data_IF_758605247091
#
_entry.id   IF_758605247091
#
_cell.length_a   1.000
_cell.length_b   1.000
_cell.length_c   1.000
_cell.angle_alpha   90.00
_cell.angle_beta   90.00
_cell.angle_gamma   90.00
#
_symmetry.space_group_name_H-M   'P 1'
#
loop_
_entity.id
_entity.type
_entity.pdbx_description
1 polymer ?
#
# COMPACT_ATOMS: atom_id res chain seq x y z
N UNK A 1 4.99 -13.74 -5.84
CA UNK A 1 4.03 -12.16 -6.12
C UNK A 1 3.86 -11.62 -4.95
N UNK A 2 3.02 -12.30 -4.29
CA UNK A 2 2.07 -11.35 -3.23
C UNK A 2 2.88 -11.36 -2.16
N UNK A 3 4.17 -12.42 -1.92
CA UNK A 3 4.95 -11.67 -0.10
C UNK A 3 5.54 -10.65 -0.98
N UNK A 4 5.90 -10.37 -2.06
CA UNK A 4 6.80 -9.39 -2.20
C UNK A 4 5.93 -7.79 -2.84
N UNK A 5 4.39 -7.99 -3.18
CA UNK A 5 3.45 -7.22 -3.32
C UNK A 5 2.99 -6.60 -1.93
N UNK A 6 2.83 -7.75 -0.48
CA UNK A 6 2.35 -7.22 0.57
C UNK A 6 4.29 -6.51 1.36
N UNK A 7 5.16 -7.20 1.28
CA UNK A 7 6.37 -6.76 1.83
C UNK A 7 6.93 -5.46 1.21
N UNK A 8 7.01 -5.32 0.26
CA UNK A 8 7.74 -4.18 -0.73
C UNK A 8 7.06 -3.13 -0.72
N UNK A 9 6.73 -1.92 -0.55
CA UNK A 9 6.52 -0.63 -0.47
C UNK A 9 6.43 -0.18 -2.00
N UNK A 10 5.49 0.38 -2.78
CA UNK A 10 5.43 0.87 -4.10
C UNK A 10 5.14 2.27 -4.53
N UNK A 11 5.10 3.17 -3.39
CA UNK A 11 4.78 4.38 -3.64
C UNK A 11 5.62 5.25 -4.21
N UNK A 12 6.67 4.74 -5.04
CA UNK A 12 7.54 5.42 -6.07
C UNK A 12 7.08 5.56 -7.17
N UNK A 13 7.93 6.67 -8.14
CA UNK A 13 8.15 6.55 -9.69
C UNK A 13 9.49 5.74 -9.94
N UNK A 14 8.81 4.38 -9.84
CA UNK A 14 9.64 3.42 -9.65
C UNK A 14 10.18 3.09 -10.75
N UNK A 15 11.79 3.22 -11.48
CA UNK A 15 11.83 2.83 -12.45
C UNK A 15 11.65 1.03 -12.91
N UNK A 16 11.40 0.87 -14.16
CA UNK A 16 11.49 -0.10 -14.72
C UNK A 16 12.16 -1.41 -13.38
N UNK A 17 13.24 -0.86 -13.68
CA UNK A 17 14.25 -1.54 -12.43
C UNK A 17 14.25 -2.29 -10.92
N UNK A 18 13.25 -1.66 -10.37
CA UNK A 18 12.83 -1.42 -9.40
C UNK A 18 12.40 -3.24 -8.72
N UNK A 19 12.77 -3.45 -7.46
CA UNK A 19 12.98 -4.73 -7.31
C UNK A 19 11.09 -5.25 -7.19
N UNK A 20 10.56 -4.33 -6.70
CA UNK A 20 9.05 -4.94 -6.93
C UNK A 20 8.61 -4.97 -8.37
N UNK A 21 8.98 -4.24 -9.02
CA UNK A 21 8.68 -4.41 -10.80
C UNK A 21 9.44 -5.52 -11.49
N UNK A 22 10.53 -5.64 -10.78
CA UNK A 22 11.21 -7.26 -11.66
C UNK A 22 10.79 -8.43 -10.77
N UNK A 23 10.16 -8.39 -9.83
CA UNK A 23 9.89 -9.25 -9.09
C UNK A 23 8.14 -9.60 -9.75
N UNK A 24 7.35 -8.48 -10.05
CA UNK A 24 6.17 -8.67 -11.15
C UNK A 24 6.06 -9.20 -12.22
N UNK A 25 7.37 -8.86 -13.02
CA UNK A 25 7.67 -8.96 -14.47
C UNK A 25 8.37 -10.44 -14.43
N UNK A 26 8.83 -11.32 -13.77
CA UNK A 26 9.46 -12.37 -13.54
C UNK A 26 8.31 -13.18 -13.21
N UNK A 27 7.10 -12.84 -11.94
CA UNK A 27 6.05 -14.08 -12.08
C UNK A 27 5.10 -13.97 -12.93
N UNK A 28 5.16 -12.41 -14.16
CA UNK A 28 4.40 -12.19 -15.09
C UNK A 28 4.80 -13.49 -16.12
N UNK A 29 6.06 -13.44 -16.40
CA UNK A 29 7.03 -14.45 -17.51
C UNK A 29 6.53 -15.97 -17.17
N UNK A 30 6.51 -15.96 -15.37
CA UNK A 30 6.70 -17.85 -15.37
C UNK A 30 4.98 -17.60 -15.66
N UNK A 31 4.20 -17.18 -15.17
CA UNK A 31 2.55 -17.18 -15.57
C UNK A 31 2.40 -17.28 -17.31
N UNK A 32 2.79 -16.42 -18.06
CA UNK A 32 2.40 -16.39 -19.47
C UNK A 32 3.11 -18.01 -19.88
N UNK A 33 4.69 -18.38 -19.63
CA UNK A 33 5.05 -20.30 -19.23
C UNK A 33 4.19 -21.31 -19.23
N UNK A 34 3.24 -20.85 -17.98
CA UNK A 34 2.57 -21.97 -17.25
C UNK A 34 1.19 -21.90 -18.37
N UNK A 35 1.27 -20.52 -18.65
CA UNK A 35 -0.33 -20.72 -19.60
C UNK A 35 -0.22 -21.37 -21.45
N UNK A 36 1.44 -21.56 -22.13
CA UNK A 36 1.72 -21.94 -22.99
C UNK A 36 2.26 -23.35 -22.62
N UNK A 37 2.54 -23.90 -21.63
CA UNK A 37 2.63 -25.38 -21.67
C UNK A 37 1.39 -25.75 -21.54
N UNK A 38 -0.06 -25.38 -21.33
CA UNK A 38 -1.06 -25.95 -21.33
C UNK A 38 -1.55 -26.41 -22.30
N UNK A 39 -2.11 -27.59 -22.80
CA UNK A 39 -2.33 -27.97 -24.12
C UNK A 39 -3.79 -27.19 -24.92
N UNK A 40 -4.14 -27.19 -23.75
CA UNK A 40 -5.54 -26.51 -24.04
C UNK A 40 -6.16 -25.64 -23.12
N UNK A 41 -6.75 -24.49 -23.23
CA UNK A 41 -7.59 -23.68 -23.21
C UNK A 41 -8.71 -23.65 -22.40
N UNK A 42 -9.20 -23.35 -21.10
CA UNK A 42 -10.58 -23.29 -20.92
C UNK A 42 -11.18 -22.09 -21.29
N UNK A 43 -12.41 -22.10 -21.29
CA UNK A 43 -13.35 -21.03 -21.56
C UNK A 43 -13.18 -19.85 -20.54
N UNK A 44 -13.27 -20.22 -20.16
CA UNK A 44 -12.61 -18.58 -18.53
C UNK A 44 -11.36 -18.32 -18.99
N UNK A 45 -10.77 -19.13 -18.70
CA UNK A 45 -9.22 -18.57 -19.72
C UNK A 45 -9.14 -18.16 -20.86
N UNK A 46 -9.85 -18.29 -21.91
CA UNK A 46 -10.50 -17.53 -22.88
C UNK A 46 -11.01 -15.89 -22.54
N UNK A 47 -11.88 -15.83 -21.35
CA UNK A 47 -12.75 -14.75 -21.26
C UNK A 47 -11.42 -14.22 -20.49
N UNK A 48 -10.66 -14.40 -19.44
CA UNK A 48 -9.42 -13.64 -18.99
C UNK A 48 -8.88 -12.76 -19.78
N UNK A 49 -8.41 -13.96 -21.19
CA UNK A 49 -7.37 -13.16 -21.72
C UNK A 49 -7.86 -12.00 -22.79
N UNK A 50 -9.27 -12.26 -23.02
CA UNK A 50 -9.98 -11.07 -24.06
C UNK A 50 -10.26 -9.76 -23.19
N UNK A 51 -10.76 -9.75 -22.13
CA UNK A 51 -10.58 -9.08 -20.59
C UNK A 51 -9.43 -8.31 -20.89
N UNK A 52 -7.84 -9.45 -20.50
CA UNK A 52 -6.73 -8.87 -20.70
C UNK A 52 -6.69 -7.82 -21.79
N UNK A 53 -6.46 -8.17 -22.77
CA UNK A 53 -6.23 -7.85 -24.07
C UNK A 53 -7.19 -6.08 -24.54
N UNK A 54 -8.57 -6.77 -23.50
CA UNK A 54 -9.37 -5.00 -24.28
C UNK A 54 -8.94 -4.43 -23.05
N UNK A 55 -8.08 -4.36 -21.80
CA UNK A 55 -7.96 -3.65 -21.09
C UNK A 55 -6.53 -2.71 -21.53
N UNK A 56 -5.39 -3.79 -22.27
CA UNK A 56 -4.39 -3.24 -23.08
C UNK A 56 -4.79 -2.58 -23.70
N UNK A 57 -5.94 -3.11 -24.97
CA UNK A 57 -6.03 -1.64 -25.83
C UNK A 57 -6.76 -0.80 -25.03
N UNK A 58 -7.47 -0.50 -24.09
CA UNK A 58 -8.09 1.06 -23.65
C UNK A 58 -6.83 1.02 -22.86
N UNK A 59 -6.23 1.10 -22.34
CA UNK A 59 -5.04 1.98 -21.96
C UNK A 59 -3.95 2.23 -23.01
N UNK A 60 -3.73 1.80 -23.93
CA UNK A 60 -3.33 2.21 -25.35
C UNK A 60 -3.95 3.42 -26.02
N UNK A 61 -5.32 3.29 -26.38
CA UNK A 61 -6.41 4.40 -26.73
C UNK A 61 -6.12 5.76 -25.71
N UNK A 62 -6.25 5.34 -24.45
CA UNK A 62 -6.08 6.32 -23.63
C UNK A 62 -4.48 7.02 -23.15
N UNK A 63 -3.50 6.58 -23.68
CA UNK A 63 -1.69 6.55 -23.75
C UNK A 63 -2.31 7.50 -24.99
N UNK A 64 -2.54 7.19 -25.62
CA UNK A 64 -2.59 8.03 -27.17
C UNK A 64 -3.46 9.21 -26.91
N UNK A 65 -4.34 9.14 -26.11
CA UNK A 65 -5.29 10.79 -25.58
C UNK A 65 -4.13 11.80 -24.96
N UNK A 66 -3.60 11.30 -23.98
CA UNK A 66 -2.55 11.56 -23.38
C UNK A 66 -1.39 12.54 -24.12
N UNK A 67 -0.94 11.25 -24.72
CA UNK A 67 0.19 12.00 -26.07
C UNK A 67 -0.47 13.23 -27.40
N UNK A 68 -1.55 12.90 -27.63
CA UNK A 68 -1.88 14.25 -28.03
C UNK A 68 -2.56 15.84 -27.84
N UNK A 69 -2.41 15.63 -26.06
CA UNK A 69 -3.06 16.76 -25.71
C UNK A 69 -2.10 17.08 -24.73
N UNK A 70 -0.66 16.75 -24.08
CA UNK A 70 0.27 17.50 -23.40
C UNK A 70 1.52 16.43 -23.63
N UNK A 71 2.72 16.98 -24.67
CA UNK A 71 3.93 16.17 -24.59
C UNK A 71 4.96 16.21 -23.66
N UNK A 72 4.61 17.13 -22.70
CA UNK A 72 5.54 17.25 -21.57
C UNK A 72 5.40 16.18 -20.60
N UNK A 73 4.80 15.24 -20.74
CA UNK A 73 4.48 14.49 -19.33
C UNK A 73 4.87 13.14 -19.71
N UNK A 74 5.75 12.64 -20.63
CA UNK A 74 5.73 10.98 -20.87
C UNK A 74 6.27 10.25 -19.87
N UNK A 75 7.06 10.61 -18.94
CA UNK A 75 7.63 10.07 -17.79
C UNK A 75 6.27 9.86 -17.07
N UNK A 76 5.29 10.58 -16.49
CA UNK A 76 3.78 10.72 -15.94
C UNK A 76 3.05 9.44 -16.45
N UNK A 77 3.16 9.66 -17.66
CA UNK A 77 2.35 8.53 -18.99
C UNK A 77 2.39 7.12 -18.42
N UNK A 78 4.24 6.37 -18.51
CA UNK A 78 4.49 5.68 -18.28
C UNK A 78 4.38 4.95 -17.37
N UNK A 79 4.47 5.76 -16.30
CA UNK A 79 4.40 5.61 -14.45
C UNK A 79 2.98 4.81 -14.81
N UNK A 80 1.98 5.90 -15.07
CA UNK A 80 0.59 5.36 -14.56
C UNK A 80 0.17 4.10 -15.74
N UNK A 81 0.97 3.81 -16.74
CA UNK A 81 0.35 2.47 -17.27
C UNK A 81 1.25 1.59 -16.76
N UNK A 82 2.31 1.67 -16.31
CA UNK A 82 3.12 0.66 -15.62
C UNK A 82 2.31 0.23 -14.57
N UNK A 83 1.46 1.24 -13.66
CA UNK A 83 0.62 0.99 -12.32
C UNK A 83 -0.72 0.06 -12.54
N UNK A 84 -1.41 0.63 -13.69
CA UNK A 84 -2.34 0.15 -14.31
C UNK A 84 -2.33 -1.11 -14.97
N UNK A 85 -1.22 -1.81 -15.42
CA UNK A 85 -0.69 -2.85 -16.29
C UNK A 85 -0.20 -3.93 -15.10
N UNK A 86 -0.04 -2.97 -14.23
CA UNK A 86 0.50 -4.13 -12.91
C UNK A 86 -0.52 -4.52 -12.10
N UNK A 87 -1.76 -3.74 -11.74
CA UNK A 87 -3.19 -4.14 -11.32
C UNK A 87 -3.53 -5.31 -12.34
N UNK A 88 -3.71 -5.10 -13.18
CA UNK A 88 -4.61 -6.11 -14.64
C UNK A 88 -3.79 -7.06 -14.55
N UNK A 89 -2.68 -7.02 -14.75
CA UNK A 89 -1.94 -8.82 -14.73
C UNK A 89 -1.97 -9.11 -13.10
N UNK A 90 -1.70 -8.62 -12.25
CA UNK A 90 -2.36 -8.85 -10.54
C UNK A 90 -3.55 -9.60 -10.84
N UNK A 91 -5.03 -8.88 -11.25
CA UNK A 91 -5.89 -9.41 -11.13
C UNK A 91 -5.69 -11.06 -11.66
N UNK A 92 -5.69 -11.02 -12.99
CA UNK A 92 -5.99 -11.94 -14.35
C UNK A 92 -5.17 -12.76 -13.54
N UNK A 93 -4.10 -12.87 -13.26
CA UNK A 93 -2.78 -14.05 -12.54
C UNK A 93 -3.65 -14.57 -11.20
N UNK A 94 -4.28 -13.74 -10.50
CA UNK A 94 -4.97 -14.75 -8.89
C UNK A 94 -6.07 -14.84 -9.66
N UNK A 95 -7.13 -14.23 -9.94
CA UNK A 95 -8.16 -15.17 -10.98
C UNK A 95 -7.72 -16.35 -11.64
N UNK A 96 -7.05 -16.87 -12.25
CA UNK A 96 -6.26 -18.24 -13.14
C UNK A 96 -5.80 -19.02 -11.85
N UNK A 97 -4.77 -18.49 -11.29
CA UNK A 97 -4.36 -19.23 -9.83
C UNK A 97 -5.69 -19.90 -9.09
N UNK A 98 -6.56 -19.11 -8.33
CA UNK A 98 -7.96 -19.23 -7.84
C UNK A 98 -8.35 -20.43 -8.68
N UNK A 99 -8.50 -20.27 -10.14
CA UNK A 99 -9.64 -21.09 -10.78
C UNK A 99 -8.96 -22.67 -10.78
N UNK A 100 -7.47 -22.73 -10.60
CA UNK A 100 -6.88 -23.64 -10.51
C UNK A 100 -6.68 -24.59 -9.04
N UNK A 101 -7.30 -24.16 -8.26
CA UNK A 101 -7.57 -24.55 -6.72
C UNK A 101 -5.65 -24.22 -6.59
N UNK A 102 -4.40 -23.53 -7.10
CA UNK A 102 -3.21 -23.66 -6.88
C UNK A 102 -3.14 -22.98 -5.33
N UNK A 103 -4.05 -22.03 -4.60
CA UNK A 103 -3.91 -21.95 -3.37
C UNK A 103 -6.01 -21.47 -2.45
N UNK A 104 -5.69 -22.27 -1.77
CA UNK A 104 -6.70 -22.32 -0.80
C UNK A 104 -7.11 -21.03 -0.14
N UNK A 105 -8.24 -20.26 0.21
CA UNK A 105 -8.79 -19.02 0.88
C UNK A 105 -7.51 -19.08 1.88
N UNK A 106 -7.42 -20.07 2.56
CA UNK A 106 -6.78 -20.00 4.28
C UNK A 106 -5.21 -19.57 3.70
N UNK A 107 -4.58 -20.45 3.04
CA UNK A 107 -3.36 -20.19 2.29
C UNK A 107 -3.25 -18.69 2.14
N UNK A 108 -3.98 -18.01 1.23
CA UNK A 108 -3.79 -16.92 0.72
C UNK A 108 -3.51 -15.97 1.55
N UNK A 109 -4.75 -16.28 2.64
CA UNK A 109 -4.90 -15.10 3.68
C UNK A 109 -3.68 -15.56 4.81
N UNK A 110 -3.45 -16.55 4.91
CA UNK A 110 -1.92 -16.82 6.03
C UNK A 110 -0.86 -16.12 5.32
N UNK A 111 -0.35 -16.26 4.22
CA UNK A 111 0.64 -15.50 3.17
C UNK A 111 0.78 -14.10 3.31
N UNK A 112 -0.48 -13.20 3.51
CA UNK A 112 -0.78 -11.97 3.46
C UNK A 112 -0.38 -11.47 4.94
N UNK A 113 -1.23 -12.06 5.89
CA UNK A 113 -1.22 -11.76 7.42
C UNK A 113 0.69 -11.92 7.67
N UNK A 114 1.32 -13.09 7.49
CA UNK A 114 3.06 -12.99 7.65
C UNK A 114 3.60 -12.21 6.96
N UNK A 115 3.30 -11.93 5.22
CA UNK A 115 4.00 -10.61 4.67
C UNK A 115 3.52 -9.28 5.45
N UNK A 116 2.44 -9.19 6.18
CA UNK A 116 2.19 -7.76 6.61
C UNK A 116 3.20 -7.73 8.00
N UNK A 117 3.05 -9.19 8.69
CA UNK A 117 4.09 -8.90 9.76
C UNK A 117 5.50 -9.11 9.71
N UNK A 118 6.08 -9.61 8.93
CA UNK A 118 7.41 -9.12 8.32
C UNK A 118 7.75 -7.65 7.70
N UNK A 119 6.46 -7.04 7.15
CA UNK A 119 6.59 -5.71 7.06
C UNK A 119 7.08 -4.62 8.07
N UNK A 120 5.95 -4.96 8.84
CA UNK A 120 5.53 -4.47 10.30
C UNK A 120 6.88 -4.27 10.71
N UNK A 121 7.20 -5.86 11.02
CA UNK A 121 8.41 -5.88 12.25
C UNK A 121 9.57 -5.10 11.37
N UNK A 122 10.12 -5.01 9.92
CA UNK A 122 10.86 -4.45 9.76
C UNK A 122 10.51 -3.03 9.56
N UNK A 123 9.70 -2.18 9.51
CA UNK A 123 9.28 -0.93 9.84
C UNK A 123 9.25 -0.64 11.08
N UNK A 124 9.06 -1.28 11.78
CA UNK A 124 9.48 -0.92 13.42
C UNK A 124 10.79 -1.28 13.63
N UNK A 125 11.74 -2.04 13.52
CA UNK A 125 12.89 -2.42 13.54
C UNK A 125 13.85 -1.58 12.75
N UNK A 126 13.37 -0.58 11.66
CA UNK A 126 14.08 0.30 11.01
C UNK A 126 14.09 2.15 11.93
N UNK A 127 12.83 2.26 12.20
CA UNK A 127 12.38 3.31 13.35
C UNK A 127 13.43 3.45 14.68
N UNK A 128 12.96 2.24 15.24
CA UNK A 128 14.11 1.51 16.60
C UNK A 128 15.53 1.82 16.29
N UNK A 129 16.10 1.37 14.75
CA UNK A 129 17.23 1.12 14.37
C UNK A 129 17.67 2.72 14.43
N UNK A 130 16.92 3.39 13.54
CA UNK A 130 17.21 5.52 13.67
C UNK A 130 17.06 5.67 15.40
N UNK A 131 16.71 5.51 16.33
CA UNK A 131 15.59 5.61 17.58
C UNK A 131 18.02 5.76 18.29
N UNK A 132 18.31 4.68 18.20
CA UNK A 132 19.61 3.84 18.60
C UNK A 132 20.89 4.81 18.10
N UNK A 133 20.49 5.19 16.58
CA UNK A 133 21.55 5.73 16.24
C UNK A 133 22.27 4.95 14.86
N UNK A 134 21.78 3.68 14.84
CA UNK A 134 22.60 3.17 14.25
C UNK A 134 22.80 3.64 12.55
N UNK A 135 21.77 4.23 12.16
CA UNK A 135 21.52 4.43 11.14
C UNK A 135 20.27 5.52 10.91
N UNK A 136 20.26 6.72 9.18
CA UNK A 136 19.43 7.34 8.87
C UNK A 136 18.66 6.42 8.50
N UNK A 137 17.19 6.21 9.09
CA UNK A 137 16.62 5.78 7.86
C UNK A 137 16.08 6.53 6.61
N UNK A 138 16.10 7.83 6.18
CA UNK A 138 16.19 8.54 5.18
C UNK A 138 17.33 7.79 4.26
N UNK A 139 18.44 7.85 4.50
CA UNK A 139 19.07 7.15 3.64
C UNK A 139 19.16 5.97 3.26
N UNK A 140 18.54 5.22 4.13
CA UNK A 140 18.21 3.79 3.65
C UNK A 140 17.35 3.69 2.62
N UNK A 141 16.16 4.39 2.97
CA UNK A 141 14.48 4.57 2.18
C UNK A 141 15.18 5.35 0.95
N UNK A 142 16.12 6.26 0.69
CA UNK A 142 16.59 6.69 -0.21
C UNK A 142 17.13 5.28 -1.11
N UNK A 143 18.37 4.73 -0.45
CA UNK A 143 19.23 3.75 -1.45
C UNK A 143 17.91 2.47 -1.98
N UNK A 144 16.99 2.61 -0.99
CA UNK A 144 15.88 1.48 -1.82
C UNK A 144 14.88 2.38 -2.51
N UNK A 145 15.09 3.47 -3.30
CA UNK A 145 14.31 4.18 -3.70
C UNK A 145 12.86 4.33 -3.26
N UNK A 146 13.08 3.85 -1.77
CA UNK A 146 11.23 4.23 -1.51
C UNK A 146 10.44 5.73 -1.64
N UNK A 147 9.76 6.07 -2.10
CA UNK A 147 9.23 7.49 -1.42
C UNK A 147 8.36 7.27 -0.14
N UNK A 148 8.44 8.23 0.35
CA UNK A 148 7.99 8.38 2.02
C UNK A 148 7.31 9.55 2.40
N UNK A 149 6.45 9.54 2.52
CA UNK A 149 5.51 11.35 3.03
C UNK A 149 6.43 12.25 4.36
N UNK A 150 7.78 12.69 4.30
CA UNK A 150 8.24 12.86 4.95
C UNK A 150 7.51 14.64 5.32
N UNK A 151 6.78 14.24 6.41
CA UNK A 151 6.61 15.49 7.03
C UNK A 151 7.37 15.33 8.74
N UNK A 152 8.06 16.33 9.00
CA UNK A 152 9.09 16.17 9.85
C UNK A 152 8.50 16.37 11.11
N UNK A 153 8.31 15.51 12.09
CA UNK A 153 7.35 15.26 13.52
C UNK A 153 9.06 15.67 14.36
N UNK A 154 9.07 16.21 14.39
CA UNK A 154 10.13 16.84 15.76
C UNK A 154 10.81 15.68 16.09
N UNK A 155 12.22 16.20 16.18
CA UNK A 155 13.74 15.14 16.31
C UNK A 155 13.92 14.34 15.08
N UNK A 156 13.32 14.68 13.85
CA UNK A 156 14.18 13.75 12.61
C UNK A 156 12.94 13.11 12.25
N UNK A 157 11.85 12.91 13.30
CA UNK A 157 10.78 11.63 13.16
C UNK A 157 9.94 12.09 12.07
N UNK A 158 10.22 10.99 10.97
CA UNK A 158 9.38 10.90 9.50
C UNK A 158 8.19 10.08 9.86
N UNK A 159 7.19 10.63 9.31
CA UNK A 159 6.15 9.89 8.74
C UNK A 159 6.20 9.05 7.95
N UNK A 160 7.15 7.62 7.99
CA UNK A 160 6.56 6.68 7.08
C UNK A 160 5.23 6.26 7.16
N UNK A 161 4.70 6.08 6.29
CA UNK A 161 3.73 5.78 5.39
C UNK A 161 4.16 5.00 4.11
N UNK A 162 3.93 4.00 3.79
CA UNK A 162 3.66 3.14 2.88
C UNK A 162 1.99 2.70 2.10
N UNK A 163 1.86 2.35 0.68
CA UNK A 163 0.88 2.02 0.28
C UNK A 163 0.43 0.45 1.29
N UNK A 164 1.78 -0.24 1.52
CA UNK A 164 1.34 -1.63 2.34
C UNK A 164 0.79 -0.99 3.58
N UNK A 165 0.81 -0.11 4.33
CA UNK A 165 0.31 0.61 5.32
C UNK A 165 -1.15 0.35 5.62
N UNK A 166 -1.62 1.02 4.62
CA UNK A 166 -2.95 0.71 3.94
C UNK A 166 -3.59 -0.65 4.46
N UNK A 167 -2.99 -1.99 4.40
CA UNK A 167 -3.52 -3.27 4.93
C UNK A 167 -3.40 -3.65 6.03
N UNK A 168 -2.49 -3.06 6.79
CA UNK A 168 -2.72 -3.61 8.15
C UNK A 168 -3.53 -3.21 8.71
N UNK A 169 -4.39 -2.20 9.27
CA UNK A 169 -5.62 -1.72 9.82
C UNK A 169 -7.04 -2.85 9.67
N UNK A 170 -7.13 -3.05 8.46
CA UNK A 170 -8.15 -3.83 7.94
C UNK A 170 -7.86 -5.49 8.11
N UNK A 171 -6.55 -5.55 8.20
CA UNK A 171 -6.03 -7.18 8.96
C UNK A 171 -6.44 -7.39 9.74
N UNK A 172 -6.33 -6.08 10.52
CA UNK A 172 -6.78 -6.16 12.39
C UNK A 172 -8.02 -7.09 12.73
N UNK A 173 -9.20 -6.80 11.65
CA UNK A 173 -10.19 -7.46 12.02
C UNK A 173 -10.77 -8.57 11.84
N UNK A 174 -9.59 -9.22 10.81
CA UNK A 174 -9.43 -11.01 10.16
C UNK A 174 -8.30 -11.76 11.91
N UNK A 175 -7.57 -10.97 12.16
CA UNK A 175 -6.85 -11.55 12.91
C UNK A 175 -7.41 -11.52 14.40
N UNK A 176 -8.10 -10.40 14.82
CA UNK A 176 -9.19 -10.44 16.08
C UNK A 176 -9.98 -11.57 16.04
N UNK A 177 -10.91 -11.45 14.93
CA UNK A 177 -11.71 -12.98 14.78
C UNK A 177 -11.53 -14.15 15.09
N UNK A 178 -10.39 -14.36 13.60
CA UNK A 178 -9.73 -15.78 13.31
C UNK A 178 -9.57 -16.85 14.28
N UNK A 179 -10.23 -17.77 15.04
CA UNK A 179 -10.16 -18.32 15.98
C UNK A 179 -8.48 -19.39 15.78
N UNK A 180 -8.76 -20.01 14.85
CA UNK A 180 -7.57 -20.74 14.11
C UNK A 180 -6.26 -20.49 14.48
N UNK A 181 -5.94 -19.47 13.84
CA UNK A 181 -4.63 -18.69 14.71
C UNK A 181 -4.04 -19.25 15.72
N UNK A 182 -2.68 -19.45 15.80
CA UNK A 182 -2.01 -19.34 17.33
C UNK A 182 -2.18 -18.13 18.10
N UNK A 183 -2.29 -18.45 19.26
CA UNK A 183 -1.97 -17.54 20.20
C UNK A 183 -1.11 -16.39 20.17
N UNK A 184 0.38 -16.88 19.91
CA UNK A 184 1.44 -16.54 19.72
C UNK A 184 1.73 -15.72 18.77
N UNK A 185 0.92 -15.93 17.46
CA UNK A 185 1.08 -15.46 16.37
C UNK A 185 0.43 -14.42 16.08
N UNK A 186 -1.08 -14.45 16.87
CA UNK A 186 -1.90 -13.49 17.30
C UNK A 186 -1.40 -12.35 17.63
N UNK A 187 -0.60 -12.53 19.00
CA UNK A 187 -0.36 -11.56 20.54
C UNK A 187 0.99 -10.65 19.31
N UNK A 188 2.16 -11.53 19.11
CA UNK A 188 2.84 -11.09 18.10
C UNK A 188 2.53 -10.08 16.89
N UNK A 189 1.55 -10.29 16.59
CA UNK A 189 1.16 -9.75 15.00
C UNK A 189 0.39 -8.62 15.66
N UNK A 190 -0.23 -8.49 16.61
CA UNK A 190 -0.92 -7.56 17.53
C UNK A 190 -0.07 -6.18 17.75
N UNK A 191 0.66 -6.34 18.13
CA UNK A 191 2.05 -6.13 19.08
C UNK A 191 2.63 -5.25 18.03
N UNK A 192 3.38 -6.34 17.41
CA UNK A 192 3.97 -5.30 16.04
C UNK A 192 3.19 -4.19 15.48
N UNK A 193 2.07 -4.49 14.84
CA UNK A 193 0.79 -4.06 13.52
C UNK A 193 0.36 -2.46 14.75
N UNK A 194 -0.25 -3.08 15.95
CA UNK A 194 -0.42 -1.63 16.87
C UNK A 194 1.19 -0.47 16.88
N UNK A 195 2.07 -1.10 16.54
CA UNK A 195 3.36 0.08 17.01
C UNK A 195 3.42 0.53 15.27
N UNK A 196 3.80 -0.59 14.38
CA UNK A 196 3.62 0.08 13.29
C UNK A 196 2.72 1.36 12.51
N UNK A 197 1.23 0.57 12.99
CA UNK A 197 0.33 1.48 12.60
C UNK A 197 0.58 3.24 13.20
N UNK A 198 0.89 2.90 14.71
CA UNK A 198 1.19 4.46 15.06
C UNK A 198 2.40 5.33 14.77
N UNK A 199 3.53 4.52 13.94
CA UNK A 199 4.71 5.01 13.24
C UNK A 199 3.73 5.32 11.83
N UNK A 200 2.84 5.30 11.29
CA UNK A 200 2.56 5.96 10.10
C UNK A 200 1.54 7.37 10.17
N UNK A 201 1.56 7.67 11.90
CA UNK A 201 0.48 8.97 12.15
C UNK A 201 -1.03 8.96 11.30
N UNK A 202 -1.55 8.33 11.19
CA UNK A 202 -2.46 8.40 10.24
C UNK A 202 -3.70 8.06 10.64
N UNK A 203 -4.66 9.20 10.49
CA UNK A 203 -6.02 9.15 11.63
C UNK A 203 -7.31 7.84 10.84
N UNK A 204 -6.87 7.91 9.54
CA UNK A 204 -7.60 6.91 8.85
C UNK A 204 -7.48 5.55 9.61
N UNK A 205 -5.76 5.14 9.97
CA UNK A 205 -5.59 3.69 10.66
C UNK A 205 -5.96 3.34 11.76
N UNK A 206 -5.95 4.17 12.46
CA UNK A 206 -6.45 4.81 14.10
C UNK A 206 -7.53 4.41 13.96
N UNK A 207 -8.35 4.99 13.07
CA UNK A 207 -10.00 4.80 13.21
C UNK A 207 -10.00 3.35 12.88
N UNK A 208 -9.41 2.91 11.96
CA UNK A 208 -10.20 1.44 11.39
C UNK A 208 -9.56 0.48 12.30
N UNK A 209 -7.89 0.98 13.10
CA UNK A 209 -8.32 0.10 14.53
C UNK A 209 -9.38 0.16 15.28
N UNK A 210 -9.59 1.43 15.86
CA UNK A 210 -10.66 1.59 16.40
C UNK A 210 -12.19 0.95 16.64
N UNK A 211 -12.43 1.10 15.28
CA UNK A 211 -13.42 0.46 14.97
C UNK A 211 -13.58 -1.19 14.51
N UNK A 212 -12.31 -1.94 14.10
CA UNK A 212 -11.95 -3.34 14.47
C UNK A 212 -12.09 -3.59 15.97
N UNK A 213 -11.57 -2.31 16.48
CA UNK A 213 -11.70 -3.24 18.15
C UNK A 213 -13.14 -3.39 18.80
N UNK A 214 -13.75 -2.17 18.16
CA UNK A 214 -15.43 -1.92 18.80
C UNK A 214 -15.90 -3.08 18.25
N UNK A 215 -15.86 -3.63 17.13
CA UNK A 215 -16.19 -5.15 16.36
C UNK A 215 -15.98 -6.23 17.22
N UNK A 216 -15.24 -5.73 17.90
CA UNK A 216 -14.90 -7.50 18.75
C UNK A 216 -15.02 -6.99 20.26
N UNK A 217 -14.94 -8.65 21.02
CA UNK A 217 -15.14 -8.09 22.57
C UNK A 217 -14.52 -7.17 23.32
N UNK A 218 -15.48 -6.24 24.51
CA UNK A 218 -15.24 -5.47 24.83
C UNK A 218 -13.75 -5.10 25.55
N UNK A 219 -13.72 -6.33 26.12
CA UNK A 219 -12.17 -6.46 26.70
C UNK A 219 -11.13 -6.57 26.07
N UNK A 220 -10.75 -6.76 24.73
CA UNK A 220 -9.89 -6.60 23.74
C UNK A 220 -9.77 -4.87 23.39
N UNK A 221 -10.47 -4.34 23.01
CA UNK A 221 -10.75 -3.03 23.23
C UNK A 221 -10.04 -2.11 24.73
N UNK A 222 -10.24 -2.58 25.42
CA UNK A 222 -9.47 -2.23 26.75
C UNK A 222 -8.10 -2.36 26.76
N UNK A 223 -7.14 -3.52 26.00
CA UNK A 223 -5.65 -3.31 26.16
C UNK A 223 -5.55 -2.70 25.48
N UNK A 224 -5.81 -2.39 23.94
CA UNK A 224 -5.58 -1.68 22.60
C UNK A 224 -5.37 0.01 23.19
N UNK A 225 -6.69 0.44 24.41
CA UNK A 225 -6.90 1.59 24.97
C UNK A 225 -5.35 2.00 25.56
N UNK A 226 -5.20 0.94 26.40
CA UNK A 226 -4.25 1.20 27.80
C UNK A 226 -2.71 1.22 26.44
N UNK A 227 -2.58 0.31 25.54
CA UNK A 227 -1.73 0.36 24.42
C UNK A 227 -1.27 2.07 23.83
N UNK A 228 -2.54 2.26 23.24
CA UNK A 228 -2.49 3.48 22.59
C UNK A 228 -2.29 4.95 24.16
N UNK A 229 -3.18 4.43 25.22
CA UNK A 229 -3.23 5.25 26.03
C UNK A 229 -0.69 5.99 26.81
N UNK A 230 -0.59 4.43 26.63
CA UNK A 230 0.75 4.42 27.20
C UNK A 230 1.89 4.76 25.81
N UNK A 231 1.61 4.92 24.68
CA UNK A 231 2.13 5.68 23.50
C UNK A 231 1.72 7.09 23.76
N UNK A 232 0.85 7.45 24.42
CA UNK A 232 0.43 8.75 24.36
C UNK A 232 1.13 9.70 25.83
N UNK A 233 1.33 8.99 26.73
CA UNK A 233 2.12 9.37 27.45
C UNK A 233 3.42 9.65 27.56
N UNK A 234 3.90 8.90 26.28
CA UNK A 234 5.64 9.36 25.80
C UNK A 234 5.76 10.21 25.51
N UNK A 235 6.37 11.65 26.10
CA UNK A 235 6.56 12.51 25.69
C UNK A 235 6.82 13.13 24.49
N UNK A 236 8.21 12.56 23.75
CA UNK A 236 8.14 12.64 22.74
C UNK A 236 6.95 12.08 21.41
N UNK A 237 6.11 11.48 21.36
CA UNK A 237 4.84 10.82 21.16
C UNK A 237 3.56 12.24 21.29
N UNK A 238 3.64 12.57 22.97
CA UNK A 238 2.99 13.56 22.85
C UNK A 238 3.03 14.95 22.04
N UNK A 239 4.22 15.47 21.95
CA UNK A 239 4.46 16.74 21.36
C UNK A 239 4.36 16.40 19.79
N UNK A 240 4.96 15.06 19.13
CA UNK A 240 4.65 15.03 17.96
C UNK A 240 3.22 15.19 17.17
N UNK A 241 2.03 14.41 18.38
CA UNK A 241 1.11 14.30 17.94
C UNK A 241 0.17 16.06 18.45
N UNK A 242 1.05 16.78 19.48
CA UNK A 242 0.30 18.13 19.53
C UNK A 242 0.88 18.99 17.96
N UNK A 243 2.36 18.90 17.73
CA UNK A 243 2.55 19.22 16.21
C UNK A 243 1.60 19.07 15.03
N UNK A 244 1.63 17.74 14.85
CA UNK A 244 0.34 17.32 13.99
C UNK A 244 -1.10 17.62 13.76
N UNK A 245 -1.66 17.75 15.15
CA UNK A 245 -2.88 17.99 15.02
C UNK A 245 -3.48 19.51 15.35
N UNK A 246 -2.40 19.94 16.29
CA UNK A 246 -2.46 20.92 16.11
C UNK A 246 -1.09 22.49 16.05
N UNK A 247 -0.50 22.13 15.44
CA UNK A 247 0.18 22.62 14.50
C UNK A 247 0.14 23.52 13.44
N UNK A 248 0.77 24.46 13.17
CA UNK A 248 0.64 25.63 12.07
C UNK A 248 0.73 24.31 10.24
N UNK A 249 1.46 23.28 10.35
CA UNK A 249 1.41 22.59 9.39
C UNK A 249 0.29 21.88 8.95
N UNK A 250 -0.62 21.79 9.88
CA UNK A 250 -2.03 21.80 9.87
C UNK A 250 -3.00 22.13 8.91
N UNK A 251 -2.85 23.41 8.81
CA UNK A 251 -3.68 24.61 8.46
C UNK A 251 -2.99 24.21 6.93
N UNK A 252 -1.42 24.39 6.41
CA UNK A 252 -1.08 25.05 5.33
C UNK A 252 -1.59 23.12 4.60
N UNK A 253 -1.58 21.86 5.15
CA UNK A 253 -1.80 20.70 4.51
C UNK A 253 -3.48 20.69 4.52
N UNK A 254 -4.27 21.61 5.07
CA UNK A 254 -5.71 21.93 4.64
C UNK A 254 -5.80 22.82 3.68
N UNK A 255 -4.86 23.47 3.52
CA UNK A 255 -5.00 24.63 2.66
C UNK A 255 -3.99 24.37 1.15
N UNK A 256 -3.26 22.94 0.96
CA UNK A 256 -2.76 22.37 -0.22
C UNK A 256 -3.84 21.56 -0.43
N UNK A 257 -4.41 20.69 0.58
CA UNK A 257 -5.61 20.02 0.09
C UNK A 257 -6.51 20.78 -0.91
N UNK A 258 -7.28 22.28 -0.18
CA UNK A 258 -7.86 22.83 -0.91
C UNK A 258 -7.55 23.34 -2.19
N UNK A 259 -6.29 23.18 -2.54
CA UNK A 259 -5.53 24.01 -3.98
C UNK A 259 -5.71 22.61 -4.59
N UNK A 260 -5.39 21.73 -4.20
CA UNK A 260 -5.18 20.04 -5.20
C UNK A 260 -6.93 20.33 -5.40
N UNK A 261 -7.90 20.38 -4.62
CA UNK A 261 -9.48 20.02 -4.91
C UNK A 261 -9.89 20.95 -6.00
N UNK A 262 -8.96 22.31 -6.22
CA UNK A 262 -9.27 23.12 -6.83
C UNK A 262 -8.52 22.77 -8.09
N UNK A 263 -7.59 22.78 -8.36
CA UNK A 263 -6.71 21.93 -8.99
C UNK A 263 -7.41 21.18 -9.88
N UNK A 264 -8.52 19.48 -9.78
CA UNK A 264 -8.87 19.28 -10.09
C UNK A 264 -10.21 18.99 -10.73
N UNK A 265 -10.84 20.66 -9.93
CA UNK A 265 -12.22 20.61 -10.36
C UNK A 265 -12.11 21.67 -11.63
N UNK A 266 -10.78 22.00 -11.62
CA UNK A 266 -10.03 23.15 -13.10
C UNK A 266 -9.87 22.32 -14.18
N UNK A 267 -9.52 21.78 -14.10
CA UNK A 267 -9.20 19.85 -14.73
C UNK A 267 -10.71 19.74 -15.30
N UNK A 268 -11.22 19.12 -14.59
CA UNK A 268 -12.58 18.64 -14.79
C UNK A 268 -13.37 19.71 -15.57
N UNK A 269 -13.49 20.88 -15.22
CA UNK A 269 -14.09 21.74 -15.89
C UNK A 269 -13.52 22.11 -17.28
N UNK A 270 -12.37 21.90 -17.47
CA UNK A 270 -11.55 21.87 -18.57
C UNK A 270 -11.70 20.60 -19.83
N UNK A 271 -11.63 19.52 -19.29
CA UNK A 271 -12.00 18.32 -19.88
C UNK A 271 -12.59 17.47 -19.51
N UNK A 272 -13.98 17.88 -19.62
CA UNK A 272 -15.15 17.31 -19.04
C UNK A 272 -15.74 15.87 -19.39
N UNK A 273 -14.74 15.11 -20.87
CA UNK A 273 -15.11 13.88 -20.80
C UNK A 273 -14.34 13.19 -21.04
N UNK A 274 -13.34 13.27 -21.52
CA UNK A 274 -11.92 12.57 -21.12
C UNK A 274 -10.63 12.79 -20.49
N UNK A 275 -10.69 14.07 -19.82
CA UNK A 275 -9.93 14.26 -19.20
C UNK A 275 -8.72 15.11 -19.83
N UNK A 276 -7.45 14.82 -19.53
CA UNK A 276 -6.03 15.44 -20.03
C UNK A 276 -5.46 13.50 -20.72
N UNK A 277 -6.16 12.57 -20.67
CA UNK A 277 -5.59 11.25 -20.84
C UNK A 277 -5.16 10.29 -19.41
N UNK A 278 -4.42 9.39 -19.50
CA UNK A 278 -3.44 9.13 -18.33
C UNK A 278 -2.38 10.30 -18.30
N UNK A 279 -1.69 10.73 -16.89
CA UNK A 279 -0.39 11.54 -16.65
C UNK A 279 -0.73 12.93 -16.59
N UNK A 280 -1.83 13.88 -16.65
CA UNK A 280 -2.82 15.04 -16.51
C UNK A 280 -2.31 15.59 -15.33
#
# INVERSE_FOLDING_TARGET
MLLAGVVIPSDGDHGFFHVKSLLFSIASLFWLLSLWERQAFNLFQWKLLTFFFSSVLFLMLWCCVGLFWDETQLESIFGQVKVIAVTFLFVVMTLDYAQEEFFDVSTYLRVVLIGNLFYSLTKVSLVFGHFLGFFDVLDVLDLMGLRYMSMDIMGSMIRMQTSVDLLTPFLFLFVLQAPHLSKWLRFSWFGVSVLACALSFSRLFLFIMVVSFLMTSWRRCLVSCCVLLCLLVFEPVREAISNRYYGVETAYSDEVRTQQIAALKKEFDQYPIFGKGMGG
#
